data_IF_097241681506
#
_entry.id   IF_097241681506
#
_cell.length_a   1.000
_cell.length_b   1.000
_cell.length_c   1.000
_cell.angle_alpha   90.00
_cell.angle_beta   90.00
_cell.angle_gamma   90.00
#
_symmetry.space_group_name_H-M   'P 1'
#
loop_
_entity.id
_entity.type
_entity.pdbx_description
1 polymer ?
#
# COMPACT_ATOMS: atom_id res chain seq x y z
N UNK A 1 -0.91 -11.40 8.37
CA UNK A 1 -1.64 -10.53 8.44
C UNK A 1 -1.47 -9.41 8.04
N UNK A 2 -1.70 -8.42 7.06
CA UNK A 2 -1.15 -7.01 6.99
C UNK A 2 -1.44 -6.19 7.61
N UNK A 3 -1.07 -5.06 7.87
CA UNK A 3 -1.48 -3.76 9.15
C UNK A 3 -1.47 -2.23 7.59
N UNK A 4 -2.77 -2.02 8.07
CA UNK A 4 -2.93 -0.31 7.41
C UNK A 4 -3.66 0.31 8.04
N UNK A 5 -2.78 1.92 8.12
CA UNK A 5 -2.91 2.94 8.83
C UNK A 5 -3.53 3.85 8.04
N UNK A 6 -4.58 4.35 7.66
CA UNK A 6 -5.06 5.13 6.73
C UNK A 6 -4.64 6.87 7.12
N UNK A 7 -3.86 7.29 6.35
CA UNK A 7 -3.77 8.52 6.66
C UNK A 7 -4.71 9.70 6.12
N UNK A 8 -5.01 9.63 5.15
CA UNK A 8 -5.99 10.40 4.66
C UNK A 8 -6.63 9.65 3.17
N UNK A 9 -7.82 10.43 2.76
CA UNK A 9 -8.22 10.77 0.94
C UNK A 9 -8.22 12.16 1.00
N UNK A 10 -7.98 12.28 0.25
CA UNK A 10 -7.12 13.94 -0.53
C UNK A 10 -8.11 14.59 -1.86
N UNK A 11 -8.36 15.41 -1.99
CA UNK A 11 -8.89 16.15 -3.61
C UNK A 11 -10.10 15.45 -3.89
N UNK A 12 -11.49 15.14 -3.35
CA UNK A 12 -12.63 14.41 -3.59
C UNK A 12 -13.20 15.20 -4.26
N UNK A 13 -13.22 16.45 -3.49
CA UNK A 13 -14.61 17.63 -3.74
C UNK A 13 -13.57 18.10 -5.18
N UNK A 14 -12.40 18.45 -4.77
CA UNK A 14 -11.83 19.08 -6.70
C UNK A 14 -12.07 17.87 -8.06
N UNK A 15 -11.66 16.70 -7.43
CA UNK A 15 -11.80 15.78 -8.62
C UNK A 15 -13.12 15.59 -8.65
N UNK A 16 -14.28 16.04 -8.03
CA UNK A 16 -15.29 15.76 -8.67
C UNK A 16 -15.99 17.27 -9.09
N UNK A 17 -15.45 17.91 -8.62
CA UNK A 17 -15.88 19.23 -9.38
C UNK A 17 -14.77 19.52 -10.80
N UNK A 18 -14.01 19.10 -10.94
CA UNK A 18 -13.32 18.63 -12.15
C UNK A 18 -13.68 18.14 -13.65
N UNK A 19 -15.01 16.82 -12.80
CA UNK A 19 -15.64 15.60 -14.12
C UNK A 19 -16.42 16.80 -14.88
N UNK A 20 -17.03 17.96 -14.03
CA UNK A 20 -18.03 18.80 -14.51
C UNK A 20 -17.23 19.74 -15.62
N UNK A 21 -16.14 20.12 -15.50
CA UNK A 21 -15.43 21.05 -16.81
C UNK A 21 -15.99 20.76 -18.14
N UNK A 22 -15.67 19.05 -18.47
CA UNK A 22 -15.99 19.28 -20.09
C UNK A 22 -17.18 19.89 -20.79
N UNK A 23 -18.14 19.65 -19.58
CA UNK A 23 -19.67 20.00 -20.14
C UNK A 23 -19.73 21.30 -19.48
N UNK A 24 -19.34 22.38 -19.21
CA UNK A 24 -19.17 23.93 -17.92
C UNK A 24 -20.44 23.50 -17.07
N UNK A 25 -20.46 22.18 -16.54
CA UNK A 25 -21.92 21.79 -15.69
C UNK A 25 -21.85 21.95 -14.27
N UNK A 26 -21.03 22.79 -13.33
CA UNK A 26 -20.82 23.58 -11.85
C UNK A 26 -22.13 23.85 -11.57
N UNK A 27 -22.62 24.50 -12.33
CA UNK A 27 -23.89 24.57 -11.42
C UNK A 27 -25.02 23.78 -11.40
N UNK A 28 -24.84 22.48 -11.91
CA UNK A 28 -25.39 21.29 -11.52
C UNK A 28 -24.70 20.23 -10.41
N UNK A 29 -23.46 21.07 -9.74
CA UNK A 29 -23.33 19.93 -8.43
C UNK A 29 -23.87 20.50 -7.32
N UNK A 30 -24.10 19.21 -6.38
CA UNK A 30 -24.49 19.21 -5.61
C UNK A 30 -23.96 18.49 -4.35
N UNK A 31 -22.42 18.41 -4.33
CA UNK A 31 -22.16 18.01 -3.33
C UNK A 31 -21.54 19.18 -2.28
N UNK A 32 -21.13 18.76 -1.11
CA UNK A 32 -20.83 19.75 0.05
C UNK A 32 -19.76 20.25 -0.23
N UNK A 33 -19.33 21.61 -0.30
CA UNK A 33 -18.13 21.85 0.17
C UNK A 33 -17.26 21.10 1.28
N UNK A 34 -16.17 21.34 0.66
CA UNK A 34 -15.00 20.97 1.83
C UNK A 34 -15.15 21.66 2.66
N UNK A 35 -14.57 20.41 4.34
CA UNK A 35 -14.47 21.07 5.61
C UNK A 35 -13.60 21.19 5.83
N UNK A 36 -12.83 21.88 7.06
CA UNK A 36 -11.56 22.90 7.25
C UNK A 36 -10.34 21.10 7.31
N UNK A 37 -10.96 19.82 7.08
CA UNK A 37 -10.52 18.78 7.45
C UNK A 37 -10.17 18.60 5.61
N UNK A 38 -10.47 19.05 4.95
CA UNK A 38 -10.98 18.81 3.48
C UNK A 38 -11.65 17.46 3.02
N UNK A 39 -13.11 17.07 3.53
CA UNK A 39 -13.65 16.22 3.41
C UNK A 39 -14.54 16.45 2.85
N UNK A 40 -15.29 15.67 2.11
CA UNK A 40 -16.61 16.69 1.19
C UNK A 40 -17.80 14.80 1.20
N UNK A 41 -19.00 15.78 1.46
CA UNK A 41 -20.34 14.43 1.28
C UNK A 41 -20.02 14.76 -0.41
N UNK A 42 -19.92 13.70 -0.79
CA UNK A 42 -21.21 13.69 -2.21
C UNK A 42 -22.61 13.56 -2.45
N UNK A 43 -22.70 14.60 -2.80
CA UNK A 43 -24.57 14.63 -3.77
C UNK A 43 -24.57 13.59 -4.91
N UNK A 44 -26.28 13.34 -4.45
CA UNK A 44 -26.85 11.95 -5.71
C UNK A 44 -26.51 12.39 -6.95
N UNK A 45 -26.72 13.78 -7.29
CA UNK A 45 -26.27 13.76 -8.98
C UNK A 45 -25.34 13.87 -8.68
N UNK A 46 -24.45 14.32 -8.34
CA UNK A 46 -22.50 14.24 -8.87
C UNK A 46 -22.10 12.71 -8.45
N UNK A 47 -22.76 11.81 -7.33
CA UNK A 47 -22.27 10.28 -7.24
C UNK A 47 -22.56 9.54 -8.37
N UNK A 48 -23.86 10.15 -9.05
CA UNK A 48 -24.48 9.08 -10.31
C UNK A 48 -23.79 9.50 -11.55
N UNK A 49 -23.21 10.76 -11.85
CA UNK A 49 -22.43 11.50 -12.51
C UNK A 49 -21.11 10.64 -12.80
N UNK A 50 -20.46 10.47 -11.64
CA UNK A 50 -18.91 10.01 -11.23
C UNK A 50 -19.16 8.46 -11.71
N UNK A 51 -20.25 8.15 -10.75
CA UNK A 51 -20.69 6.29 -12.04
C UNK A 51 -20.42 6.14 -13.21
N UNK A 52 -21.31 6.84 -13.92
CA UNK A 52 -21.67 6.61 -15.44
C UNK A 52 -20.05 6.94 -15.98
N UNK A 53 -19.19 7.96 -15.34
CA UNK A 53 -17.82 8.19 -16.21
C UNK A 53 -16.93 6.90 -15.88
N UNK A 54 -17.30 6.62 -14.64
CA UNK A 54 -15.70 5.54 -14.06
C UNK A 54 -16.51 4.54 -14.95
N UNK A 55 -17.89 3.83 -14.84
CA UNK A 55 -17.83 2.87 -16.31
C UNK A 55 -17.84 2.77 -17.11
N UNK A 56 -18.18 4.44 -18.08
CA UNK A 56 -17.24 4.63 -19.40
C UNK A 56 -15.97 4.34 -19.89
N UNK A 57 -15.28 3.86 -18.95
CA UNK A 57 -14.12 3.69 -18.88
C UNK A 57 -12.98 4.76 -18.68
N UNK A 58 -11.66 4.62 -18.63
CA UNK A 58 -10.46 4.99 -18.23
C UNK A 58 -10.62 6.28 -18.74
N UNK A 59 -10.64 6.75 -19.79
CA UNK A 59 -10.73 7.66 -20.54
C UNK A 59 -11.67 8.56 -19.70
N UNK A 60 -12.79 8.97 -19.62
CA UNK A 60 -13.62 9.17 -18.79
C UNK A 60 -13.41 9.40 -17.39
N UNK A 61 -13.62 8.38 -16.97
CA UNK A 61 -12.67 8.06 -15.12
C UNK A 61 -11.58 8.65 -14.78
N UNK A 62 -11.18 9.57 -15.73
CA UNK A 62 -9.67 10.19 -15.24
C UNK A 62 -10.00 11.06 -14.17
N UNK A 63 -11.05 11.62 -13.90
CA UNK A 63 -11.42 12.28 -12.34
C UNK A 63 -10.85 11.22 -10.86
N UNK A 64 -11.01 10.17 -10.88
CA UNK A 64 -10.50 9.43 -9.80
C UNK A 64 -8.67 9.09 -9.91
N UNK A 65 -7.90 9.73 -10.78
CA UNK A 65 -6.70 9.88 -10.31
C UNK A 65 -6.26 11.36 -10.24
N UNK A 66 -7.32 11.88 -9.38
CA UNK A 66 -6.54 13.32 -8.75
C UNK A 66 -6.99 12.87 -7.24
N UNK A 67 -8.38 12.03 -7.13
CA UNK A 67 -8.67 11.33 -5.79
C UNK A 67 -7.31 10.77 -5.01
N UNK A 68 -6.80 11.26 -4.61
CA UNK A 68 -5.29 10.72 -3.74
C UNK A 68 -5.47 9.92 -2.18
N UNK A 69 -4.69 8.98 -2.30
CA UNK A 69 -5.20 8.13 -0.54
C UNK A 69 -3.25 8.52 -0.85
N UNK A 70 -3.11 8.43 1.10
CA UNK A 70 -1.97 7.93 1.54
C UNK A 70 -2.11 7.19 2.74
N UNK A 71 -1.39 6.44 3.12
CA UNK A 71 -1.66 5.44 4.16
C UNK A 71 -0.09 4.58 4.61
N UNK A 72 -0.05 4.24 5.74
CA UNK A 72 1.41 3.50 6.34
C UNK A 72 -0.24 1.67 5.65
N UNK A 73 1.45 1.16 4.92
CA UNK A 73 1.34 -0.64 4.64
C UNK A 73 2.46 -1.37 5.35
N UNK A 74 2.36 -1.85 6.61
CA UNK A 74 2.81 -3.16 6.79
C UNK A 74 2.60 -4.51 6.03
N UNK A 75 2.99 -5.19 5.04
CA UNK A 75 2.87 -6.10 4.52
C UNK A 75 4.32 -7.31 4.15
N UNK A 76 4.35 -8.50 3.91
CA UNK A 76 5.53 -9.23 3.54
C UNK A 76 6.26 -8.86 2.29
N UNK A 77 6.93 -9.18 2.36
CA UNK A 77 8.07 -8.97 0.75
C UNK A 77 7.86 -9.42 -0.31
N UNK A 78 6.74 -10.98 -0.41
CA UNK A 78 6.33 -11.71 -1.12
C UNK A 78 4.99 -10.44 -1.71
N UNK A 79 4.29 -10.48 -1.09
CA UNK A 79 2.84 -9.30 -1.46
C UNK A 79 3.60 -8.26 -1.93
N UNK A 80 4.42 -7.22 -1.81
CA UNK A 80 4.85 -6.53 -2.63
C UNK A 80 5.61 -6.50 -3.12
N UNK A 81 6.47 -7.68 -3.96
CA UNK A 81 6.77 -7.87 -4.72
C UNK A 81 5.56 -8.03 -6.25
N UNK A 82 4.23 -7.89 -5.62
CA UNK A 82 3.22 -8.23 -6.82
C UNK A 82 2.58 -6.75 -6.29
N UNK A 83 2.51 -6.00 -5.21
CA UNK A 83 2.21 -4.45 -5.38
C UNK A 83 2.95 -3.78 -6.08
N UNK A 84 4.45 -4.09 -6.37
CA UNK A 84 5.51 -3.17 -7.20
C UNK A 84 5.34 -3.24 -8.53
N UNK A 85 4.22 -4.09 -9.04
CA UNK A 85 4.13 -4.21 -10.35
C UNK A 85 3.28 -3.19 -10.76
N UNK A 86 2.16 -2.42 -9.66
CA UNK A 86 1.48 -1.12 -10.07
C UNK A 86 2.03 -0.19 -9.86
N UNK A 87 2.10 0.89 -11.37
CA UNK A 87 2.57 2.25 -11.35
C UNK A 87 2.23 3.44 -11.25
N UNK A 88 0.96 3.42 -10.58
CA UNK A 88 1.16 4.88 -9.88
C UNK A 88 0.87 4.87 -8.38
N UNK A 89 1.95 3.96 -7.84
CA UNK A 89 2.15 3.83 -6.40
C UNK A 89 3.44 4.39 -6.07
N UNK A 90 3.54 5.48 -5.18
CA UNK A 90 4.77 6.14 -4.32
C UNK A 90 4.99 5.68 -3.03
N UNK A 91 6.12 4.93 -2.65
CA UNK A 91 6.25 4.01 -1.66
C UNK A 91 7.57 4.77 -1.15
N UNK A 92 7.33 5.03 0.00
CA UNK A 92 8.84 5.51 1.36
C UNK A 92 8.57 4.23 2.40
N UNK A 93 9.70 3.44 1.70
CA UNK A 93 10.25 1.99 2.81
C UNK A 93 11.00 2.48 3.87
N UNK A 94 11.19 1.89 5.16
CA UNK A 94 11.81 1.99 6.15
C UNK A 94 13.04 0.85 5.32
N UNK A 95 14.11 1.81 5.49
CA UNK A 95 15.86 1.35 4.84
C UNK A 95 15.93 -0.36 5.32
N UNK A 96 16.11 -1.29 4.50
CA UNK A 96 16.31 -2.25 5.10
C UNK A 96 18.05 -2.78 4.98
N UNK A 97 18.74 -1.34 4.65
CA UNK A 97 20.09 -1.29 5.25
C UNK A 97 20.67 -1.01 6.03
N UNK A 98 19.35 0.05 6.79
CA UNK A 98 20.17 0.71 7.86
C UNK A 98 19.48 0.10 9.29
N UNK A 99 18.52 -0.89 8.97
CA UNK A 99 17.42 -0.94 10.14
C UNK A 99 17.21 -2.55 10.48
N UNK A 100 18.00 -3.36 9.55
CA UNK A 100 17.82 -4.70 9.26
C UNK A 100 18.97 -5.71 11.01
N UNK A 101 19.57 -4.88 11.02
CA UNK A 101 20.62 -5.33 11.95
C UNK A 101 20.59 -4.42 13.22
N UNK A 102 19.20 -3.59 13.18
CA UNK A 102 19.23 -2.73 14.31
C UNK A 102 18.46 -3.02 15.48
N UNK A 103 18.09 -4.77 15.56
CA UNK A 103 17.00 -5.20 16.54
C UNK A 103 17.56 -6.42 16.29
N UNK A 104 16.92 -7.41 17.25
CA UNK A 104 17.03 -9.29 17.01
C UNK A 104 15.47 -9.22 16.26
N UNK A 105 15.14 -9.80 15.24
CA UNK A 105 14.52 -10.63 14.66
C UNK A 105 13.46 -11.40 15.63
N UNK A 106 12.36 -11.56 15.51
CA UNK A 106 11.13 -12.14 15.81
C UNK A 106 9.94 -12.83 15.36
N UNK A 107 9.40 -13.62 15.45
CA UNK A 107 7.73 -14.23 14.63
C UNK A 107 7.43 -13.18 14.36
N UNK A 108 7.11 -12.37 14.82
CA UNK A 108 6.12 -12.15 14.49
C UNK A 108 6.99 -10.44 13.40
N UNK A 109 8.26 -10.51 12.97
CA UNK A 109 8.56 -10.19 12.33
C UNK A 109 8.60 -10.21 10.48
N UNK A 110 7.59 -11.68 10.81
CA UNK A 110 7.36 -12.21 9.77
C UNK A 110 5.85 -13.07 9.29
N UNK A 111 5.37 -12.80 8.23
CA UNK A 111 3.98 -13.33 7.83
C UNK A 111 4.36 -14.94 7.65
N UNK A 112 3.95 -15.17 8.49
CA UNK A 112 3.85 -17.31 9.02
C UNK A 112 2.87 -17.75 9.72
N UNK A 113 1.69 -18.48 8.82
CA UNK A 113 0.65 -19.39 8.74
C UNK A 113 0.89 -20.20 10.31
N UNK A 114 2.13 -20.57 10.59
CA UNK A 114 2.83 -21.46 12.06
C UNK A 114 3.81 -21.61 12.07
N UNK A 115 4.20 -21.31 13.27
CA UNK A 115 5.46 -21.53 13.66
C UNK A 115 6.12 -23.22 13.40
N UNK A 116 6.97 -23.22 12.95
CA UNK A 116 7.67 -24.55 12.62
C UNK A 116 9.39 -24.29 13.51
N UNK A 117 9.60 -25.72 13.93
CA UNK A 117 11.10 -25.89 13.98
C UNK A 117 11.89 -25.45 12.86
N UNK A 118 11.73 -25.39 11.91
CA UNK A 118 12.54 -24.56 10.83
C UNK A 118 12.43 -23.49 10.77
N UNK A 119 11.01 -22.52 10.89
CA UNK A 119 11.01 -21.09 10.96
C UNK A 119 11.74 -21.02 12.30
N UNK A 120 11.54 -21.16 13.41
CA UNK A 120 12.58 -21.30 14.38
C UNK A 120 14.11 -21.00 14.38
N UNK A 121 14.77 -22.05 13.50
CA UNK A 121 15.96 -22.40 13.18
C UNK A 121 16.37 -21.15 12.57
N UNK A 122 15.10 -20.81 10.96
CA UNK A 122 15.25 -19.42 10.41
C UNK A 122 15.80 -18.35 10.86
N UNK A 123 14.68 -17.82 12.01
CA UNK A 123 15.02 -16.82 13.17
C UNK A 123 16.35 -16.21 13.39
N UNK A 124 16.66 -18.10 14.05
CA UNK A 124 17.61 -18.02 14.97
C UNK A 124 19.49 -17.64 13.96
N UNK A 125 19.07 -18.06 12.80
CA UNK A 125 20.56 -18.43 12.05
C UNK A 125 20.56 -16.46 11.78
N UNK A 126 19.29 -16.19 10.62
CA UNK A 126 19.46 -14.60 10.92
C UNK A 126 19.70 -13.73 12.25
N UNK A 127 19.23 -14.02 13.51
CA UNK A 127 19.93 -13.15 14.42
C UNK A 127 21.32 -13.61 14.79
N UNK A 128 21.77 -14.88 14.81
CA UNK A 128 23.13 -14.93 14.78
C UNK A 128 23.93 -13.96 13.80
N UNK A 129 23.91 -14.18 12.20
CA UNK A 129 24.66 -12.93 11.74
C UNK A 129 24.35 -11.83 12.26
N UNK A 130 23.33 -10.98 12.58
CA UNK A 130 23.12 -9.89 13.22
C UNK A 130 24.59 -9.60 14.28
N UNK A 131 24.38 -10.25 14.98
CA UNK A 131 25.51 -10.42 16.04
C UNK A 131 26.53 -10.58 15.60
N UNK A 132 26.70 -11.18 14.48
CA UNK A 132 28.27 -11.20 14.04
C UNK A 132 28.05 -10.14 13.11
N UNK A 133 27.65 -9.27 13.06
CA UNK A 133 27.41 -7.86 12.37
C UNK A 133 27.78 -7.10 13.30
N UNK A 134 27.42 -7.14 14.39
CA UNK A 134 27.50 -5.80 15.39
C UNK A 134 28.40 -6.62 15.82
N UNK A 135 29.51 -7.52 16.06
CA UNK A 135 30.82 -7.45 16.59
C UNK A 135 32.29 -7.25 16.36
N UNK A 136 32.38 -6.27 15.28
CA UNK A 136 32.96 -5.48 14.88
C UNK A 136 32.56 -4.22 14.24
N UNK A 137 32.44 -3.35 15.40
CA UNK A 137 31.93 -1.62 15.34
C UNK A 137 32.95 -0.92 14.64
N UNK A 138 34.25 -1.21 14.33
CA UNK A 138 35.58 -0.25 14.16
C UNK A 138 35.53 0.12 12.18
N UNK A 139 36.38 1.43 12.21
CA UNK A 139 35.88 1.76 10.88
C UNK A 139 37.41 1.18 9.98
N UNK A 140 38.08 0.43 10.32
CA UNK A 140 38.89 -0.55 9.41
C UNK A 140 38.42 -1.03 8.31
N UNK A 141 38.91 -1.04 7.57
CA UNK A 141 39.06 -1.71 5.74
C UNK A 141 39.01 -3.13 5.71
N UNK A 142 39.45 -3.66 7.21
CA UNK A 142 39.21 -4.71 7.38
C UNK A 142 37.10 -5.46 8.09
N UNK A 143 37.07 -4.29 8.87
CA UNK A 143 35.71 -4.22 9.59
C UNK A 143 34.79 -3.88 8.76
N UNK A 144 35.16 -3.03 7.91
CA UNK A 144 34.03 -2.21 6.64
C UNK A 144 33.67 -3.85 5.58
N UNK A 145 34.73 -4.40 5.80
CA UNK A 145 34.75 -5.80 4.45
C UNK A 145 33.87 -6.86 5.40
N UNK A 146 34.27 -7.01 6.39
CA UNK A 146 33.33 -8.20 7.37
C UNK A 146 32.22 -8.33 7.36
N UNK A 147 31.33 -6.91 7.75
CA UNK A 147 30.31 -6.30 7.96
C UNK A 147 29.45 -6.18 6.83
N UNK A 148 29.90 -5.90 5.56
CA UNK A 148 29.58 -5.77 4.44
C UNK A 148 29.14 -7.52 3.75
N UNK A 149 29.67 -8.33 4.29
CA UNK A 149 30.32 -9.85 4.07
C UNK A 149 28.86 -9.89 5.08
N UNK A 150 28.94 -10.12 6.18
CA UNK A 150 27.59 -10.28 6.48
C UNK A 150 27.10 -10.01 7.01
N UNK A 151 26.16 -8.86 5.82
CA UNK A 151 25.30 -7.63 5.39
C UNK A 151 24.30 -8.85 4.55
N UNK A 152 25.33 -9.04 3.18
CA UNK A 152 25.08 -9.72 2.36
C UNK A 152 24.85 -10.93 1.99
N UNK A 153 25.45 -12.04 3.21
CA UNK A 153 24.61 -13.26 3.64
C UNK A 153 23.14 -12.72 4.11
N UNK A 154 22.85 -11.92 5.62
CA UNK A 154 21.69 -11.63 6.25
C UNK A 154 20.46 -11.36 5.09
N UNK A 155 20.95 -10.54 4.00
CA UNK A 155 19.94 -10.33 2.70
C UNK A 155 19.58 -11.34 2.42
N UNK A 156 20.83 -12.15 2.01
CA UNK A 156 20.48 -13.36 0.65
C UNK A 156 19.91 -14.34 1.67
N UNK A 157 20.03 -14.47 3.19
CA UNK A 157 18.95 -15.72 3.59
C UNK A 157 17.31 -15.34 4.19
N UNK A 158 17.17 -13.75 3.95
CA UNK A 158 16.09 -12.86 4.99
C UNK A 158 14.95 -13.58 3.51
N UNK A 159 13.77 -14.46 4.61
CA UNK A 159 12.64 -14.89 4.15
C UNK A 159 11.86 -13.72 3.40
N UNK A 160 11.24 -14.47 2.15
CA UNK A 160 10.10 -13.36 1.45
C UNK A 160 8.89 -13.53 2.39
N UNK A 161 9.13 -13.36 3.71
CA UNK A 161 7.49 -14.00 4.77
C UNK A 161 8.03 -12.42 5.67
N UNK A 162 9.32 -11.96 5.54
CA UNK A 162 9.75 -10.76 6.05
C UNK A 162 8.73 -9.20 5.67
N UNK A 163 8.39 -8.66 7.08
CA UNK A 163 7.37 -8.03 7.31
C UNK A 163 7.89 -6.47 6.53
N UNK A 164 7.79 -5.79 5.61
CA UNK A 164 8.09 -4.56 5.99
C UNK A 164 6.89 -2.76 6.06
N UNK A 165 6.96 -2.53 6.14
CA UNK A 165 6.88 -1.34 6.42
C UNK A 165 7.47 -0.07 5.33
N UNK A 166 5.84 0.19 4.72
CA UNK A 166 6.31 1.68 3.77
C UNK A 166 5.06 2.56 3.98
N UNK A 167 4.95 3.95 3.38
CA UNK A 167 4.27 4.74 3.73
C UNK A 167 3.87 4.84 2.18
N UNK A 168 3.06 4.65 1.41
CA UNK A 168 2.17 4.77 0.45
C UNK A 168 1.56 5.74 -0.42
N UNK A 169 1.77 6.74 -1.32
CA UNK A 169 0.88 6.95 -1.66
C UNK A 169 0.58 6.87 -3.29
N UNK A 170 -0.64 6.70 -3.35
CA UNK A 170 -1.55 6.32 -4.67
C UNK A 170 -2.79 6.83 -4.88
N UNK A 171 -3.87 6.82 -6.02
CA UNK A 171 -5.24 6.88 -6.17
C UNK A 171 -6.12 6.25 -6.60
N UNK A 172 -7.49 6.66 -6.59
CA UNK A 172 -8.44 5.82 -6.99
C UNK A 172 -8.48 4.91 -7.59
N UNK A 173 -8.03 5.90 -9.19
CA UNK A 173 -7.49 5.10 -10.35
C UNK A 173 -6.85 3.81 -10.68
N UNK A 174 -6.15 3.89 -9.90
CA UNK A 174 -4.96 2.31 -9.70
C UNK A 174 -5.56 1.70 -8.57
N UNK A 175 -6.45 2.27 -7.42
CA UNK A 175 -6.81 1.15 -6.41
C UNK A 175 -7.85 0.43 -6.64
N UNK A 176 -8.59 0.74 -7.77
CA UNK A 176 -9.44 0.68 -8.83
C UNK A 176 -8.92 -1.01 -9.27
N UNK A 177 -8.02 -0.22 -10.01
CA UNK A 177 -7.00 -1.43 -10.72
C UNK A 177 -6.76 -2.42 -10.35
N UNK A 178 -6.08 -2.69 -9.03
CA UNK A 178 -5.90 -3.41 -8.10
C UNK A 178 -6.86 -3.77 -6.94
N UNK A 179 -7.83 -3.76 -7.44
CA UNK A 179 -8.92 -4.42 -7.22
C UNK A 179 -9.42 -5.38 -7.64
N UNK A 180 -9.52 -4.85 -8.78
CA UNK A 180 -10.30 -5.97 -9.86
C UNK A 180 -9.51 -6.77 -10.04
N UNK A 181 -8.21 -6.42 -10.00
CA UNK A 181 -7.22 -7.35 -10.13
C UNK A 181 -7.13 -8.70 -9.20
N UNK A 182 -6.87 -8.41 -7.67
CA UNK A 182 -6.63 -8.69 -6.75
C UNK A 182 -8.17 -9.38 -5.46
N UNK A 183 -9.30 -8.95 -5.85
CA UNK A 183 -10.49 -9.37 -4.78
C UNK A 183 -10.86 -10.49 -5.09
N UNK A 184 -10.29 -11.39 -5.56
CA UNK A 184 -10.15 -13.13 -5.77
C UNK A 184 -8.82 -13.72 -5.78
N UNK A 185 -7.88 -13.17 -5.25
CA UNK A 185 -6.58 -13.39 -5.40
C UNK A 185 -6.36 -15.09 -4.27
N UNK A 186 -5.60 -15.46 -4.28
CA UNK A 186 -5.25 -16.92 -3.46
C UNK A 186 -4.05 -16.44 -1.99
N UNK A 187 -4.31 -15.50 -2.14
CA UNK A 187 -2.97 -14.89 -1.15
C UNK A 187 -4.16 -13.88 -0.07
N UNK A 188 -4.33 -14.21 0.79
CA UNK A 188 -5.49 -13.47 2.31
C UNK A 188 -4.72 -12.00 2.41
N UNK A 189 -4.07 -11.82 2.36
CA UNK A 189 -3.16 -10.51 2.12
C UNK A 189 -4.21 -9.81 1.31
N UNK A 190 -3.96 -9.50 0.49
CA UNK A 190 -4.46 -9.45 -0.83
C UNK A 190 -6.43 -8.91 -0.84
N UNK A 191 -7.14 -10.06 -0.59
CA UNK A 191 -8.10 -9.97 0.20
C UNK A 191 -8.80 -8.77 1.54
N UNK A 192 -7.96 -8.98 2.15
CA UNK A 192 -7.36 -8.02 3.51
C UNK A 192 -7.30 -7.02 2.93
N UNK A 193 -6.83 -6.51 1.52
CA UNK A 193 -6.07 -5.01 1.25
C UNK A 193 -7.49 -4.79 1.09
N UNK A 194 -8.15 -5.75 -0.40
CA UNK A 194 -9.32 -5.09 -0.79
C UNK A 194 -10.58 -5.27 0.26
N UNK A 195 -11.23 -5.60 1.22
CA UNK A 195 -12.09 -5.19 2.52
C UNK A 195 -11.57 -4.04 3.09
N UNK A 196 -10.31 -3.93 3.26
CA UNK A 196 -9.37 -2.70 3.83
C UNK A 196 -10.45 -1.23 3.01
N UNK A 197 -9.90 -1.51 1.51
CA UNK A 197 -10.44 -0.43 0.39
C UNK A 197 -11.41 -0.07 1.00
N UNK A 198 -12.64 -1.12 1.09
CA UNK A 198 -14.29 -0.82 0.81
C UNK A 198 -14.72 -0.29 2.25
N UNK A 199 -13.85 -0.60 3.55
CA UNK A 199 -14.30 -0.05 4.89
C UNK A 199 -14.01 1.12 4.91
N UNK A 200 -12.48 1.75 4.66
CA UNK A 200 -11.86 2.62 4.93
C UNK A 200 -11.64 3.81 4.56
N UNK A 201 -12.29 3.86 2.92
CA UNK A 201 -11.86 4.86 1.85
C UNK A 201 -12.99 5.31 1.82
N UNK A 202 -13.84 6.50 1.48
CA UNK A 202 -14.89 7.19 1.44
C UNK A 202 -15.38 6.81 -0.18
N UNK A 203 -16.74 6.27 -0.54
CA UNK A 203 -17.27 6.40 -1.70
C UNK A 203 -16.68 4.87 -2.32
N UNK A 204 -15.68 3.79 -1.66
CA UNK A 204 -14.70 3.01 -2.22
C UNK A 204 -15.98 2.28 -3.01
N UNK A 205 -16.94 1.97 -2.37
CA UNK A 205 -17.52 1.11 -3.60
C UNK A 205 -18.48 1.72 -4.55
N UNK A 206 -18.84 3.03 -4.56
CA UNK A 206 -19.43 3.44 -5.81
C UNK A 206 -18.52 4.09 -6.56
N UNK A 207 -17.21 4.00 -6.11
CA UNK A 207 -15.88 4.54 -7.01
C UNK A 207 -15.04 3.44 -7.70
N UNK A 208 -14.42 2.51 -6.21
CA UNK A 208 -13.81 1.79 -6.86
C UNK A 208 -14.06 0.40 -7.38
N UNK A 209 -15.37 -0.14 -7.01
CA UNK A 209 -16.10 -1.36 -7.12
C UNK A 209 -17.51 -1.26 -7.68
N UNK A 210 -17.75 -0.50 -7.87
CA UNK A 210 -18.89 -0.26 -9.32
C UNK A 210 -18.48 -1.14 -10.47
N UNK A 211 -19.31 -1.97 -10.78
CA UNK A 211 -18.92 -2.70 -12.37
C UNK A 211 -20.38 -2.11 -13.16
N UNK A 212 -20.29 -2.78 -14.56
CA UNK A 212 -21.48 -2.68 -15.29
C UNK A 212 -22.17 -3.74 -15.15
N UNK A 213 -23.50 -3.78 -14.52
CA UNK A 213 -24.39 -4.79 -14.66
C UNK A 213 -23.96 -5.41 -15.59
N UNK A 214 -24.03 -6.66 -16.39
CA UNK A 214 -24.18 -7.44 -17.48
C UNK A 214 -25.41 -8.03 -17.70
#
# INVERSE_FOLDING_TARGET
MIKIELHGTYNLYYAILGMRNPMNSWHLMDSSEPDQAGNCKLGEKDLNLAQRLTLAGNEHGKFLRFITVCFDLSAPLYWWKEFDTYKFTEKNSTSTMHKLTSKDLAPHDFSFDTMTEYRHAQIRHLNDLIKAYKSREGDSEEDNAYRKAVFRELVQDLPSAYMQKRTVITNYAELRNIYFQRRHHKLDEWRDFCDWMKKELPYAEELICVEKKE
#
